data_IF_883789051037
#
_entry.id   IF_883789051037
#
_cell.length_a   1.000
_cell.length_b   1.000
_cell.length_c   1.000
_cell.angle_alpha   90.00
_cell.angle_beta   90.00
_cell.angle_gamma   90.00
#
_symmetry.space_group_name_H-M   'P 1'
#
loop_
_entity.id
_entity.type
_entity.pdbx_description
1 polymer ?
#
# COMPACT_ATOMS: atom_id res chain seq x y z
N UNK A 1 -19.01 39.74 -44.32
CA UNK A 1 -17.83 39.98 -43.36
C UNK A 1 -18.70 40.30 -41.59
N UNK A 2 -19.02 39.26 -40.63
CA UNK A 2 -19.08 39.46 -39.58
C UNK A 2 -18.93 38.06 -38.49
N UNK A 3 -17.97 38.02 -37.89
CA UNK A 3 -17.38 36.77 -37.22
C UNK A 3 -18.49 36.80 -36.42
N UNK A 4 -19.05 35.01 -35.91
CA UNK A 4 -19.48 34.86 -34.40
C UNK A 4 -18.23 34.04 -34.35
N UNK A 5 -17.48 34.46 -32.68
CA UNK A 5 -16.50 33.87 -31.65
C UNK A 5 -16.80 32.95 -31.08
N UNK A 6 -16.24 31.76 -31.16
CA UNK A 6 -16.16 30.44 -30.47
C UNK A 6 -15.86 30.89 -28.95
N UNK A 7 -16.52 30.87 -28.11
CA UNK A 7 -16.26 31.04 -26.30
C UNK A 7 -15.97 29.68 -26.31
N UNK A 8 -14.44 29.04 -26.19
CA UNK A 8 -13.70 28.14 -25.11
C UNK A 8 -13.94 28.89 -23.70
N UNK A 9 -14.59 27.61 -23.34
CA UNK A 9 -14.88 27.65 -21.40
C UNK A 9 -13.73 26.60 -21.23
N UNK A 10 -12.53 27.42 -20.69
CA UNK A 10 -11.26 26.98 -19.71
C UNK A 10 -11.85 26.31 -18.63
N UNK A 11 -11.26 25.11 -18.94
CA UNK A 11 -11.83 24.56 -17.54
C UNK A 11 -10.18 24.52 -16.41
N UNK A 12 -10.50 25.46 -15.35
CA UNK A 12 -9.77 25.12 -14.72
C UNK A 12 -9.41 24.85 -13.76
N UNK A 13 -8.39 23.75 -13.93
CA UNK A 13 -7.59 22.53 -13.36
C UNK A 13 -7.07 22.92 -11.96
N UNK A 14 -7.52 22.91 -10.72
CA UNK A 14 -7.70 23.16 -9.21
C UNK A 14 -5.92 22.11 -9.22
N UNK A 15 -4.95 22.70 -9.01
CA UNK A 15 -3.77 22.22 -8.64
C UNK A 15 -4.05 22.02 -6.98
N UNK A 16 -3.90 20.69 -6.19
CA UNK A 16 -3.97 20.91 -5.37
C UNK A 16 -2.85 21.19 -4.65
N UNK A 17 -2.05 21.83 -4.30
CA UNK A 17 -0.53 21.56 -3.85
C UNK A 17 -0.50 20.49 -2.78
N UNK A 18 -0.11 19.17 -2.91
CA UNK A 18 0.57 18.34 -1.82
C UNK A 18 1.34 18.89 -0.62
N UNK A 19 1.08 19.43 0.28
CA UNK A 19 1.52 19.37 1.48
C UNK A 19 2.25 18.05 1.72
N UNK A 20 3.19 18.40 2.69
CA UNK A 20 3.70 16.94 2.76
C UNK A 20 3.07 16.47 3.76
N UNK A 21 2.38 15.13 3.88
CA UNK A 21 1.76 14.79 4.98
C UNK A 21 1.91 14.05 6.20
N UNK A 22 3.25 15.04 6.38
CA UNK A 22 4.32 13.93 6.93
C UNK A 22 3.02 13.22 8.52
N UNK A 23 3.51 12.02 9.35
CA UNK A 23 2.63 11.67 10.17
C UNK A 23 3.19 12.35 11.78
N UNK A 24 2.69 12.58 12.28
CA UNK A 24 3.00 12.91 13.82
C UNK A 24 3.52 11.93 14.34
N UNK A 25 2.71 11.02 14.39
CA UNK A 25 3.12 9.88 14.41
C UNK A 25 2.64 8.35 14.47
N UNK A 26 2.99 7.80 13.74
CA UNK A 26 2.70 5.93 13.51
C UNK A 26 2.15 5.11 14.90
N UNK A 27 1.15 4.97 14.95
CA UNK A 27 0.29 4.21 15.97
C UNK A 27 1.62 2.83 16.25
N UNK A 28 2.01 2.25 17.36
CA UNK A 28 2.62 1.05 18.07
C UNK A 28 1.82 -0.04 17.58
N UNK A 29 0.85 -0.08 17.30
CA UNK A 29 0.40 -1.37 16.99
C UNK A 29 -0.68 -1.86 16.54
N UNK A 30 -0.97 -2.81 15.86
CA UNK A 30 -1.80 -3.19 14.12
C UNK A 30 -2.97 -2.62 14.78
N UNK A 31 -4.02 -2.22 13.74
CA UNK A 31 -5.34 -1.46 13.75
C UNK A 31 -6.04 -3.13 13.15
N UNK A 32 -6.31 -3.80 14.21
CA UNK A 32 -7.17 -5.18 14.02
C UNK A 32 -7.98 -5.06 12.89
N UNK A 33 -9.09 -4.58 12.81
CA UNK A 33 -9.70 -3.79 11.53
C UNK A 33 -9.08 -3.96 10.23
N UNK A 34 -8.27 -2.80 9.86
CA UNK A 34 -7.18 -2.89 9.00
C UNK A 34 -6.55 -4.06 8.83
N UNK A 35 -5.96 -4.92 9.80
CA UNK A 35 -5.35 -6.51 9.44
C UNK A 35 -6.53 -7.23 8.60
N UNK A 36 -7.74 -7.13 9.71
CA UNK A 36 -9.02 -8.78 9.10
C UNK A 36 -8.73 -8.25 7.32
N UNK A 37 -9.27 -7.00 7.60
CA UNK A 37 -9.42 -6.37 6.02
C UNK A 37 -8.47 -6.95 4.83
N UNK A 38 -7.36 -6.44 4.78
CA UNK A 38 -5.99 -6.93 3.84
C UNK A 38 -5.92 -8.27 4.49
N UNK A 39 -5.71 -9.25 5.51
CA UNK A 39 -5.94 -10.45 5.56
C UNK A 39 -7.26 -11.40 4.43
N UNK A 40 -8.24 -10.71 4.31
CA UNK A 40 -9.54 -11.27 3.72
C UNK A 40 -9.57 -11.36 2.40
N UNK A 41 -9.10 -10.10 1.83
CA UNK A 41 -8.54 -9.75 0.30
C UNK A 41 -7.50 -10.46 -0.21
N UNK A 42 -6.07 -11.06 0.58
CA UNK A 42 -5.35 -11.92 0.57
C UNK A 42 -5.93 -13.00 0.10
N UNK A 43 -6.82 -14.29 1.03
CA UNK A 43 -7.93 -15.18 0.83
C UNK A 43 -8.49 -15.29 -0.38
N UNK A 44 -8.70 -13.66 -0.41
CA UNK A 44 -10.33 -13.44 -1.92
C UNK A 44 -8.92 -14.22 -3.10
N UNK A 45 -7.90 -13.60 -3.03
CA UNK A 45 -6.91 -13.98 -4.26
C UNK A 45 -5.87 -14.75 -4.23
N UNK A 46 -6.08 -15.46 -3.45
CA UNK A 46 -5.72 -17.42 -2.82
C UNK A 46 -4.16 -16.63 -3.02
N UNK A 47 -3.58 -16.21 -2.46
CA UNK A 47 -2.13 -16.06 -1.87
C UNK A 47 -1.58 -16.92 -1.29
N UNK A 48 -0.45 -17.57 -1.50
CA UNK A 48 0.31 -18.91 -1.11
C UNK A 48 0.61 -17.93 0.70
N UNK A 49 1.13 -19.14 1.74
CA UNK A 49 2.21 -18.61 2.60
C UNK A 49 3.37 -17.32 2.88
N UNK A 50 3.72 -17.58 1.57
CA UNK A 50 5.18 -16.50 1.36
C UNK A 50 4.34 -15.52 0.44
N UNK A 51 3.74 -15.00 -0.05
CA UNK A 51 2.95 -13.90 -0.91
C UNK A 51 2.36 -13.15 0.37
N UNK A 52 1.02 -14.09 1.47
CA UNK A 52 0.77 -13.70 2.77
C UNK A 52 1.31 -13.08 3.13
N UNK A 53 2.73 -13.15 3.71
CA UNK A 53 3.47 -12.90 4.84
C UNK A 53 4.44 -11.64 3.80
N UNK A 54 4.51 -12.04 3.30
CA UNK A 54 5.32 -10.27 2.17
C UNK A 54 4.20 -9.36 2.20
N UNK A 55 2.83 -9.77 2.06
CA UNK A 55 1.66 -8.45 1.91
C UNK A 55 1.31 -7.86 3.56
N UNK A 56 1.32 -8.79 4.59
CA UNK A 56 1.63 -8.31 5.96
C UNK A 56 3.13 -7.64 6.56
N UNK A 57 4.22 -7.98 5.89
CA UNK A 57 5.29 -7.42 6.34
C UNK A 57 4.92 -6.18 5.84
N UNK A 58 4.84 -6.07 4.50
CA UNK A 58 4.80 -4.70 4.39
C UNK A 58 4.10 -3.77 4.55
N UNK A 59 2.43 -4.28 5.46
CA UNK A 59 1.79 -3.30 5.98
C UNK A 59 2.49 -2.65 7.32
N UNK A 60 2.77 -3.72 7.52
CA UNK A 60 3.74 -3.61 9.21
C UNK A 60 4.88 -2.68 8.91
N UNK A 61 5.47 -2.66 8.09
CA UNK A 61 6.97 -1.78 7.42
C UNK A 61 6.17 -0.36 7.54
N UNK A 62 5.13 -0.28 6.47
CA UNK A 62 4.69 1.04 5.82
C UNK A 62 4.03 2.00 6.96
N UNK A 63 3.07 0.79 8.13
CA UNK A 63 1.85 1.72 8.56
C UNK A 63 1.99 1.16 10.22
N UNK A 64 2.57 0.32 10.35
CA UNK A 64 2.30 -0.80 11.34
C UNK A 64 1.03 -1.25 11.33
N UNK A 65 0.12 -1.37 9.98
CA UNK A 65 -0.90 -2.27 9.81
C UNK A 65 -1.90 -1.05 9.99
N UNK A 66 -1.88 0.35 9.70
CA UNK A 66 -2.91 1.32 10.27
C UNK A 66 -3.05 1.85 8.85
N UNK A 67 -4.29 2.58 8.65
CA UNK A 67 -4.77 3.51 7.28
C UNK A 67 -4.61 4.60 7.18
N UNK A 68 -3.46 5.01 7.42
CA UNK A 68 -2.37 6.65 7.50
C UNK A 68 -3.06 7.36 6.43
N UNK A 69 -3.63 8.42 6.70
CA UNK A 69 -3.59 10.06 5.96
C UNK A 69 -2.86 10.88 5.47
N UNK A 70 -1.57 10.55 6.30
CA UNK A 70 -0.40 10.91 5.85
C UNK A 70 0.76 9.99 5.63
N UNK A 71 2.39 10.37 5.38
CA UNK A 71 3.12 9.62 5.16
C UNK A 71 4.43 10.80 4.38
N UNK A 72 5.66 10.10 4.45
CA UNK A 72 6.38 10.87 3.27
C UNK A 72 6.17 11.40 2.11
N UNK A 73 5.79 12.54 1.85
CA UNK A 73 5.60 13.55 0.80
C UNK A 73 4.41 12.83 0.29
N UNK A 74 3.42 12.27 -0.82
CA UNK A 74 2.30 12.03 -0.92
C UNK A 74 2.02 10.89 -0.47
N UNK A 75 2.49 10.20 0.33
CA UNK A 75 2.25 8.78 0.68
C UNK A 75 1.07 8.45 1.83
N UNK A 76 0.11 7.51 1.46
CA UNK A 76 -1.23 7.31 1.85
C UNK A 76 -1.37 5.78 2.46
N UNK A 77 -2.38 5.71 3.42
CA UNK A 77 -2.96 4.59 3.36
C UNK A 77 -2.05 3.42 4.00
N UNK A 78 -2.45 2.23 4.54
CA UNK A 78 -2.08 1.14 4.69
C UNK A 78 -0.61 0.37 4.07
N UNK A 79 -0.04 1.19 3.07
CA UNK A 79 0.82 0.50 2.03
C UNK A 79 1.88 1.43 1.89
N UNK A 80 1.53 2.89 2.20
CA UNK A 80 2.19 4.56 2.04
C UNK A 80 2.36 4.35 0.92
N UNK A 81 1.14 3.95 -0.12
CA UNK A 81 1.14 3.97 -1.77
C UNK A 81 1.36 5.34 -1.79
N UNK A 82 1.72 5.77 -2.98
CA UNK A 82 2.16 7.07 -3.87
C UNK A 82 1.36 7.57 -5.17
N UNK A 83 0.29 8.35 -4.84
CA UNK A 83 -0.09 8.26 -6.20
C UNK A 83 0.55 9.23 -6.83
N UNK A 84 1.33 10.20 -6.57
CA UNK A 84 2.37 10.49 -7.98
C UNK A 84 3.20 9.75 -8.44
N UNK A 85 3.63 8.01 -8.05
CA UNK A 85 3.95 7.17 -8.87
C UNK A 85 3.11 6.23 -9.30
N UNK A 86 2.07 6.55 -9.42
CA UNK A 86 0.87 5.61 -10.15
C UNK A 86 0.04 4.64 -9.31
N UNK A 87 0.46 4.49 -7.95
CA UNK A 87 -0.82 3.87 -7.30
C UNK A 87 -1.82 3.81 -7.53
N UNK A 88 -2.34 4.61 -7.75
CA UNK A 88 -3.69 5.14 -8.03
C UNK A 88 -4.05 6.74 -7.56
N UNK A 89 -5.45 7.39 -6.87
CA UNK A 89 -5.82 8.22 -6.24
C UNK A 89 -5.41 8.21 -4.84
N UNK A 90 -5.63 9.75 -4.28
CA UNK A 90 -5.25 9.60 -2.61
C UNK A 90 -6.46 8.69 -2.59
N UNK A 91 -7.81 9.05 -2.89
CA UNK A 91 -8.80 7.88 -2.53
C UNK A 91 -8.91 6.31 -2.51
N UNK A 92 -8.19 6.02 -3.76
CA UNK A 92 -7.89 4.73 -3.82
C UNK A 92 -6.81 4.55 -3.20
N UNK A 93 -5.52 5.01 -2.86
CA UNK A 93 -4.44 4.72 -1.75
C UNK A 93 -5.13 4.19 -0.47
N UNK A 94 -5.87 5.31 0.10
CA UNK A 94 -7.06 5.03 1.26
C UNK A 94 -8.04 3.86 1.28
N UNK A 95 -8.77 3.66 0.20
CA UNK A 95 -9.22 2.75 0.48
C UNK A 95 -8.45 1.04 0.30
N UNK A 96 -8.42 0.55 1.62
CA UNK A 96 -7.85 -0.60 1.61
C UNK A 96 -7.88 -2.24 0.80
N UNK A 97 -9.12 -1.99 0.34
CA UNK A 97 -9.45 -2.87 -0.85
C UNK A 97 -8.45 -2.30 -1.65
N UNK A 98 -8.53 -1.20 -2.37
CA UNK A 98 -7.97 -1.35 -3.87
C UNK A 98 -6.84 -1.30 -3.64
N UNK A 99 -5.98 -0.12 -2.02
CA UNK A 99 -4.32 -0.47 -1.93
C UNK A 99 -4.09 -2.00 -2.16
N UNK A 100 -4.54 -2.65 -1.24
CA UNK A 100 -3.92 -4.16 -1.15
C UNK A 100 -3.95 -4.83 -2.59
N UNK A 101 -4.81 -4.78 -3.08
CA UNK A 101 -5.14 -5.61 -4.68
C UNK A 101 -4.10 -5.23 -5.43
N UNK A 102 -4.01 -3.83 -5.23
CA UNK A 102 -2.84 -2.93 -6.20
C UNK A 102 -1.39 -3.53 -5.72
N UNK A 103 -1.29 -3.78 -4.86
CA UNK A 103 -0.11 -4.36 -3.99
C UNK A 103 0.13 -5.52 -4.47
N UNK A 104 -1.15 -6.44 -4.46
CA UNK A 104 -0.95 -7.97 -4.75
C UNK A 104 -0.75 -8.16 -6.81
N UNK A 105 -1.91 -6.84 -7.26
CA UNK A 105 -1.09 -7.19 -8.65
C UNK A 105 0.43 -7.32 -9.01
N UNK A 106 0.90 -6.77 -8.37
CA UNK A 106 3.02 -6.40 -8.39
C UNK A 106 3.16 -7.32 -7.82
N UNK A 107 2.30 -7.98 -6.86
CA UNK A 107 3.38 -9.29 -5.69
C UNK A 107 3.66 -10.79 -6.41
N UNK A 108 2.28 -11.03 -6.91
CA UNK A 108 2.29 -12.44 -7.79
C UNK A 108 2.82 -12.82 -8.80
N UNK A 109 3.52 -11.72 -9.77
CA UNK A 109 4.30 -11.56 -10.87
C UNK A 109 5.73 -11.42 -10.47
N UNK A 110 6.48 -10.79 -9.47
CA UNK A 110 7.58 -10.99 -8.41
C UNK A 110 7.71 -12.09 -7.85
N UNK A 111 6.65 -12.68 -7.44
CA UNK A 111 6.80 -14.05 -6.07
C UNK A 111 7.01 -15.32 -7.64
N UNK A 112 6.95 -15.42 -9.17
CA UNK A 112 6.87 -15.82 -10.18
C UNK A 112 8.14 -16.16 -10.39
N UNK A 113 8.50 -14.33 -10.17
CA UNK A 113 9.80 -13.89 -11.32
C UNK A 113 11.11 -14.60 -10.17
N UNK A 114 10.71 -14.77 -8.83
CA UNK A 114 11.67 -14.89 -7.67
C UNK A 114 11.40 -15.38 -7.16
N UNK A 115 11.12 -17.16 -7.40
CA UNK A 115 10.84 -18.22 -6.52
C UNK A 115 11.96 -18.53 -5.21
N UNK A 116 13.01 -18.43 -5.12
CA UNK A 116 13.72 -18.32 -4.12
C UNK A 116 13.72 -17.37 -3.03
N UNK A 117 13.29 -16.07 -3.28
CA UNK A 117 13.28 -14.66 -2.23
C UNK A 117 12.62 -15.24 -1.17
N UNK A 118 12.80 -14.83 -0.05
CA UNK A 118 11.70 -14.68 1.12
C UNK A 118 11.11 -13.59 0.85
N UNK A 119 9.85 -13.78 1.89
CA UNK A 119 9.13 -13.07 1.96
C UNK A 119 8.98 -11.38 2.37
N UNK A 120 10.25 -10.89 2.86
CA UNK A 120 10.60 -9.70 2.90
C UNK A 120 11.27 -9.54 1.65
N UNK A 121 12.20 -9.91 0.75
CA UNK A 121 12.83 -9.71 -0.62
C UNK A 121 12.02 -9.45 -1.44
N UNK A 122 10.36 -10.24 -1.50
CA UNK A 122 9.37 -10.33 -2.24
C UNK A 122 8.59 -9.06 -2.00
N UNK A 123 8.29 -8.75 -0.65
CA UNK A 123 7.88 -6.96 -0.72
C UNK A 123 8.41 -6.18 -0.98
N UNK A 124 10.04 -5.99 -0.96
CA UNK A 124 10.81 -5.33 -1.35
C UNK A 124 11.08 -4.85 -2.75
N UNK A 125 10.58 -6.08 -3.48
CA UNK A 125 10.67 -6.15 -5.00
C UNK A 125 9.72 -5.29 -5.46
N UNK A 126 8.05 -5.05 -4.83
CA UNK A 126 7.46 -4.45 -4.68
C UNK A 126 7.25 -2.68 -4.66
N UNK A 127 7.50 -2.48 -3.43
CA UNK A 127 8.11 -1.32 -2.69
C UNK A 127 9.20 -0.64 -3.16
N UNK A 128 10.44 -1.15 -3.58
CA UNK A 128 11.32 -0.73 -4.20
C UNK A 128 12.09 0.46 -2.75
N UNK A 129 12.03 0.34 -1.25
CA UNK A 129 12.58 1.14 -0.70
C UNK A 129 14.44 0.97 -0.65
N UNK A 130 14.55 2.28 -0.09
CA UNK A 130 15.79 2.11 0.49
C UNK A 130 16.99 1.35 1.45
N UNK A 131 15.69 0.52 1.99
CA UNK A 131 15.77 -0.18 2.95
C UNK A 131 15.41 -1.68 2.80
N UNK A 132 15.86 -2.26 2.09
CA UNK A 132 15.53 -3.40 1.73
C UNK A 132 15.44 -4.90 2.91
N UNK A 133 16.37 -4.29 3.98
CA UNK A 133 16.19 -5.74 5.49
C UNK A 133 14.87 -5.38 6.21
N UNK A 134 14.31 -4.35 5.97
CA UNK A 134 13.66 -4.12 6.97
C UNK A 134 12.17 -5.19 6.77
N UNK A 135 12.04 -5.57 5.88
CA UNK A 135 10.89 -6.61 5.97
C UNK A 135 10.97 -7.84 6.28
N UNK A 136 12.29 -8.28 5.87
CA UNK A 136 12.75 -9.60 6.57
C UNK A 136 12.93 -9.27 8.01
N UNK A 137 12.90 -8.39 8.03
CA UNK A 137 13.12 -8.12 10.11
C UNK A 137 11.60 -8.13 10.20
N UNK A 138 10.51 -8.15 9.51
CA UNK A 138 9.57 -7.76 10.17
C UNK A 138 8.76 -9.09 10.34
N UNK A 139 9.77 -10.17 9.79
CA UNK A 139 8.66 -11.77 10.09
C UNK A 139 8.24 -12.07 10.84
N UNK A 140 8.80 -12.08 12.07
CA UNK A 140 8.60 -12.41 13.22
C UNK A 140 6.99 -11.47 13.77
N UNK A 141 6.89 -10.48 13.85
CA UNK A 141 5.94 -9.46 13.75
C UNK A 141 4.73 -9.99 12.79
N UNK A 142 4.81 -9.87 11.65
CA UNK A 142 4.13 -10.10 10.85
C UNK A 142 3.30 -12.03 10.51
N UNK A 143 4.40 -12.50 11.20
CA UNK A 143 4.05 -14.29 11.60
C UNK A 143 2.81 -13.79 12.90
N UNK A 144 3.15 -13.20 13.66
CA UNK A 144 2.41 -13.03 14.78
C UNK A 144 0.92 -12.56 14.57
N UNK A 145 0.83 -11.35 13.62
CA UNK A 145 -0.20 -10.90 13.28
C UNK A 145 -1.23 -11.72 12.76
N UNK A 146 -0.59 -12.34 11.74
CA UNK A 146 -1.41 -13.86 10.66
C UNK A 146 -1.71 -14.33 11.76
N UNK A 147 -1.26 -15.30 12.74
CA UNK A 147 -1.63 -16.44 13.70
C UNK A 147 -3.06 -15.46 14.76
N UNK A 148 -2.71 -14.28 14.95
CA UNK A 148 -3.55 -13.75 15.80
C UNK A 148 -5.15 -13.28 14.69
N UNK A 149 -5.02 -13.08 13.74
CA UNK A 149 -5.94 -12.57 12.75
C UNK A 149 -6.86 -14.06 12.31
N UNK A 150 -6.18 -15.05 12.10
CA UNK A 150 -6.71 -16.84 11.63
C UNK A 150 -7.51 -17.27 13.22
N UNK A 151 -7.27 -16.79 14.31
CA UNK A 151 -8.11 -16.94 15.79
C UNK A 151 -8.84 -16.43 16.20
N UNK A 152 -9.38 -15.10 14.90
CA UNK A 152 -10.48 -13.91 15.35
C UNK A 152 -11.72 -14.83 14.15
#
# INVERSE_FOLDING_TARGET
MKFLSLLATAAVAAFVSAVPLDCPSIPSQANMGVLQQVYQITQTRRLDERELLATIETAWVESHVNNLNCGDQDSVGVFQQRPSQGWGTVAQCMDINHATNAFIDQLIPNASKFPSSSAGQLAQSVQRSEYPDRYDQAASIAQGLIKQVRGH
#
